data_IF_429388096585
#
_entry.id   IF_429388096585
#
_cell.length_a   1.000
_cell.length_b   1.000
_cell.length_c   1.000
_cell.angle_alpha   90.00
_cell.angle_beta   90.00
_cell.angle_gamma   90.00
#
_symmetry.space_group_name_H-M   'P 1'
#
loop_
_entity.id
_entity.type
_entity.pdbx_description
1 polymer ?
2 polymer ?
3 non-polymer ?
4 non-polymer ?
5 non-polymer ?
6 water ?
#
loop_
_entity_poly.entity_id
_entity_poly.type
_entity_poly.pdbx_seq_one_letter_code
_entity_poly.pdbx_strand_id
1 'polyribonucleotide' 'GCGCAACAUCCCCGCCGGUUGGGCGCAUUGCACUCCGCGCAGUGAACCGGCUGCGCC' ?
#
# COMPACT_ATOMS: atom_id res chain seq x y z
N UNK B 1 -6.17 12.89 6.11
CA UNK B 1 -5.76 11.50 6.18
C UNK B 1 -6.46 10.67 5.09
N UNK B 2 -7.58 10.06 5.45
CA UNK B 2 -8.41 9.35 4.48
C UNK B 2 -9.27 10.33 3.69
N UNK B 3 -10.00 9.79 2.73
CA UNK B 3 -11.01 10.48 1.91
C UNK B 3 -10.50 11.62 1.04
N UNK B 4 -9.34 11.50 0.36
CA UNK B 4 -9.20 12.17 -0.94
C UNK B 4 -9.37 11.10 -2.00
N UNK B 5 -8.41 10.98 -2.92
CA UNK B 5 -8.27 9.80 -3.76
C UNK B 5 -7.09 9.94 -4.72
N UNK B 6 -6.01 9.22 -4.43
CA UNK B 6 -4.90 9.10 -5.37
C UNK B 6 -4.38 7.67 -5.39
N UNK B 7 -3.93 7.17 -4.24
CA UNK B 7 -3.48 5.80 -4.12
C UNK B 7 -3.62 5.34 -2.67
N UNK B 8 -3.12 4.14 -2.39
CA UNK B 8 -3.32 3.50 -1.10
C UNK B 8 -2.12 3.80 -0.20
N UNK B 9 -2.37 3.72 1.09
CA UNK B 9 -1.35 3.85 2.12
C UNK B 9 -1.71 2.81 3.18
N UNK B 10 -0.89 1.77 3.31
CA UNK B 10 -1.14 0.69 4.25
C UNK B 10 -0.33 0.95 5.50
N UNK B 11 -0.94 0.70 6.66
CA UNK B 11 -0.38 1.05 7.95
C UNK B 11 -0.36 -0.19 8.84
N UNK B 12 0.35 -0.08 9.96
CA UNK B 12 0.36 -1.13 10.99
C UNK B 12 0.80 -2.47 10.40
N UNK B 13 1.98 -2.46 9.81
CA UNK B 13 2.58 -3.66 9.25
C UNK B 13 3.64 -4.21 10.18
N UNK B 14 3.93 -5.51 10.01
CA UNK B 14 4.97 -6.16 10.80
C UNK B 14 6.34 -5.68 10.34
N UNK B 15 7.01 -4.89 11.17
CA UNK B 15 8.30 -4.32 10.81
C UNK B 15 9.42 -5.36 10.83
N UNK B 16 9.18 -6.52 11.43
CA UNK B 16 10.18 -7.59 11.38
C UNK B 16 10.38 -8.09 9.96
N UNK B 17 9.35 -7.98 9.12
CA UNK B 17 9.45 -8.44 7.74
C UNK B 17 10.41 -7.56 6.97
N UNK B 18 11.34 -8.18 6.25
CA UNK B 18 12.33 -7.44 5.48
C UNK B 18 11.67 -6.72 4.30
N UNK B 19 12.45 -5.86 3.66
CA UNK B 19 11.92 -5.01 2.60
C UNK B 19 11.54 -5.83 1.37
N UNK B 20 12.46 -6.67 0.89
CA UNK B 20 12.23 -7.41 -0.35
C UNK B 20 11.06 -8.37 -0.21
N UNK B 21 11.05 -9.18 0.87
CA UNK B 21 9.96 -10.12 1.07
C UNK B 21 8.63 -9.41 1.18
N UNK B 22 8.62 -8.23 1.81
CA UNK B 22 7.37 -7.47 1.94
C UNK B 22 6.94 -6.89 0.60
N UNK B 23 7.87 -6.33 -0.17
CA UNK B 23 7.52 -5.68 -1.43
C UNK B 23 6.88 -6.64 -2.42
N UNK B 24 7.23 -7.93 -2.35
CA UNK B 24 6.67 -8.92 -3.26
C UNK B 24 5.49 -9.68 -2.68
N UNK B 25 5.46 -9.90 -1.36
CA UNK B 25 4.31 -10.52 -0.72
C UNK B 25 3.12 -9.58 -0.61
N UNK B 26 3.21 -8.37 -1.16
CA UNK B 26 2.08 -7.47 -1.34
C UNK B 26 1.65 -7.36 -2.79
N UNK B 27 2.61 -7.29 -3.72
CA UNK B 27 2.29 -7.31 -5.14
C UNK B 27 1.55 -8.58 -5.52
N UNK B 28 1.93 -9.71 -4.92
CA UNK B 28 1.20 -10.96 -5.15
C UNK B 28 -0.18 -10.95 -4.52
N UNK B 29 -0.44 -10.02 -3.60
CA UNK B 29 -1.74 -9.92 -2.94
C UNK B 29 -2.58 -8.76 -3.47
N UNK B 30 -1.97 -7.72 -4.02
CA UNK B 30 -2.68 -6.51 -4.41
C UNK B 30 -2.81 -6.34 -5.91
N UNK B 31 -2.61 -7.41 -6.68
CA UNK B 31 -2.92 -7.40 -8.11
C UNK B 31 -4.13 -8.25 -8.45
N UNK B 32 -4.74 -8.90 -7.46
CA UNK B 32 -6.04 -9.52 -7.67
C UNK B 32 -7.09 -8.50 -8.06
N UNK B 33 -6.86 -7.22 -7.74
CA UNK B 33 -7.80 -6.13 -8.01
C UNK B 33 -7.04 -4.95 -8.59
N UNK B 34 -6.49 -5.13 -9.78
CA UNK B 34 -5.82 -4.04 -10.50
C UNK B 34 -4.39 -4.38 -10.83
N UNK B 35 -3.79 -3.47 -11.60
CA UNK B 35 -2.41 -3.58 -12.05
C UNK B 35 -1.55 -2.60 -11.26
N UNK B 36 -0.43 -3.07 -10.73
CA UNK B 36 0.43 -2.29 -9.84
C UNK B 36 1.53 -1.64 -10.67
N UNK B 37 1.74 -0.35 -10.44
CA UNK B 37 2.81 0.40 -11.10
C UNK B 37 4.13 0.28 -10.34
N UNK B 38 4.13 0.69 -9.08
CA UNK B 38 5.33 0.65 -8.26
C UNK B 38 4.92 0.54 -6.79
N UNK B 39 5.61 -0.33 -6.06
CA UNK B 39 5.42 -0.49 -4.62
C UNK B 39 6.65 0.05 -3.91
N UNK B 40 6.43 0.80 -2.83
CA UNK B 40 7.50 1.50 -2.13
C UNK B 40 7.42 1.21 -0.64
N UNK B 41 8.55 0.81 -0.06
CA UNK B 41 8.63 0.47 1.36
C UNK B 41 10.00 0.88 1.88
N UNK B 42 10.02 1.45 3.08
CA UNK B 42 11.26 1.83 3.75
C UNK B 42 11.24 1.33 5.18
N UNK B 43 12.38 0.85 5.66
CA UNK B 43 12.53 0.42 7.04
C UNK B 43 13.04 1.54 7.95
N UNK B 44 13.00 2.78 7.47
CA UNK B 44 13.40 3.92 8.28
C UNK B 44 12.54 4.02 9.54
N UNK B 45 12.94 4.91 10.44
CA UNK B 45 12.22 5.06 11.71
C UNK B 45 10.79 5.54 11.51
N UNK B 46 10.50 6.28 10.44
CA UNK B 46 9.14 6.77 10.22
C UNK B 46 8.32 5.82 9.36
N UNK B 47 8.85 5.43 8.19
CA UNK B 47 8.05 4.70 7.22
C UNK B 47 8.13 3.20 7.38
N UNK B 48 8.74 2.70 8.45
CA UNK B 48 8.64 1.27 8.72
C UNK B 48 7.21 0.94 9.16
N UNK B 49 6.76 -0.26 8.77
CA UNK B 49 5.39 -0.63 9.01
C UNK B 49 4.38 0.03 8.09
N UNK B 50 4.85 0.74 7.07
CA UNK B 50 3.97 1.43 6.11
C UNK B 50 4.42 1.12 4.70
N UNK B 51 3.48 1.20 3.76
CA UNK B 51 3.75 0.90 2.36
C UNK B 51 3.00 1.89 1.48
N UNK B 52 3.53 2.10 0.27
CA UNK B 52 2.94 2.99 -0.73
C UNK B 52 2.86 2.24 -2.04
N UNK B 53 1.65 1.88 -2.46
CA UNK B 53 1.41 1.21 -3.73
C UNK B 53 0.48 2.06 -4.58
N UNK B 54 0.81 2.20 -5.87
CA UNK B 54 0.02 2.97 -6.81
C UNK B 54 -0.22 2.12 -8.06
N UNK B 55 -1.43 2.23 -8.60
CA UNK B 55 -1.89 1.40 -9.70
C UNK B 55 -1.97 2.26 -10.97
N UNK B 56 -2.96 1.96 -11.83
CA UNK B 56 -3.12 2.69 -13.08
C UNK B 56 -3.54 4.14 -12.81
N UNK B 57 -4.69 4.33 -12.16
CA UNK B 57 -5.11 5.66 -11.72
C UNK B 57 -5.77 5.60 -10.35
N UNK B 58 -6.84 6.37 -10.15
CA UNK B 58 -7.43 6.54 -8.82
C UNK B 58 -8.27 5.31 -8.43
N UNK B 59 -9.32 5.00 -9.19
CA UNK B 59 -10.17 3.86 -8.89
C UNK B 59 -9.55 2.55 -9.38
N UNK B 60 -8.42 2.61 -10.07
CA UNK B 60 -7.54 1.46 -10.06
C UNK B 60 -6.83 1.33 -8.72
N UNK B 61 -7.05 2.28 -7.79
CA UNK B 61 -6.53 2.19 -6.44
C UNK B 61 -7.62 2.19 -5.36
N UNK B 62 -8.82 2.70 -5.65
CA UNK B 62 -9.95 2.47 -4.75
C UNK B 62 -10.19 0.99 -4.59
N UNK B 63 -9.74 0.18 -5.56
CA UNK B 63 -9.86 -1.28 -5.52
C UNK B 63 -8.87 -1.92 -4.55
N UNK B 64 -8.59 -1.31 -3.39
CA UNK B 64 -7.66 -1.91 -2.44
C UNK B 64 -8.21 -1.81 -1.03
N UNK B 65 -8.48 -0.59 -0.57
CA UNK B 65 -9.28 -0.41 0.63
C UNK B 65 -10.60 -1.16 0.51
N UNK B 66 -11.19 -1.15 -0.70
CA UNK B 66 -12.09 -2.17 -1.23
C UNK B 66 -12.00 -3.48 -0.47
N UNK B 67 -10.88 -4.18 -0.61
CA UNK B 67 -10.74 -5.55 -0.12
C UNK B 67 -10.22 -5.62 1.30
N UNK B 68 -8.93 -5.35 1.48
CA UNK B 68 -8.35 -5.52 2.80
C UNK B 68 -8.62 -4.29 3.67
N UNK B 69 -8.71 -4.55 4.98
CA UNK B 69 -8.93 -3.53 6.01
C UNK B 69 -8.96 -4.24 7.36
N UNK B 70 -7.84 -4.86 7.72
CA UNK B 70 -7.79 -5.72 8.89
C UNK B 70 -7.39 -7.13 8.53
N UNK B 71 -6.85 -7.32 7.33
CA UNK B 71 -6.35 -8.62 6.89
C UNK B 71 -5.22 -9.06 7.82
N UNK B 72 -5.35 -10.21 8.52
CA UNK B 72 -4.23 -10.72 9.32
C UNK B 72 -2.97 -10.93 8.50
N UNK B 73 -2.27 -9.84 8.19
CA UNK B 73 -1.06 -9.87 7.38
C UNK B 73 0.14 -9.95 8.30
N UNK B 74 0.82 -11.09 8.28
CA UNK B 74 1.97 -11.35 9.15
C UNK B 74 1.62 -11.16 10.62
N UNK B 75 0.45 -11.70 11.00
CA UNK B 75 -0.02 -11.72 12.39
C UNK B 75 -0.34 -10.32 12.93
N UNK B 76 -0.82 -9.43 12.05
CA UNK B 76 -1.28 -8.11 12.47
C UNK B 76 -2.20 -7.54 11.40
N UNK B 77 -3.38 -7.06 11.76
CA UNK B 77 -4.32 -6.58 10.76
C UNK B 77 -3.80 -5.35 10.02
N UNK B 78 -4.08 -5.32 8.71
CA UNK B 78 -3.75 -4.16 7.90
C UNK B 78 -4.69 -3.00 8.22
N UNK B 79 -4.28 -1.80 7.82
CA UNK B 79 -5.13 -0.62 7.86
C UNK B 79 -4.75 0.27 6.69
N UNK B 80 -5.58 0.28 5.65
CA UNK B 80 -5.31 1.00 4.43
C UNK B 80 -6.03 2.34 4.47
N UNK B 81 -5.58 3.26 3.62
CA UNK B 81 -5.95 4.67 3.71
C UNK B 81 -5.39 5.37 2.48
N UNK B 82 -6.15 6.33 1.96
CA UNK B 82 -5.75 6.97 0.71
C UNK B 82 -4.58 7.93 0.94
N UNK B 83 -3.60 7.88 0.04
CA UNK B 83 -2.44 8.77 0.16
C UNK B 83 -2.87 10.22 0.06
N UNK B 84 -2.38 11.03 0.99
CA UNK B 84 -2.80 12.43 1.08
C UNK B 84 -2.45 13.20 -0.19
N UNK B 85 -1.18 13.16 -0.59
CA UNK B 85 -0.75 13.74 -1.85
C UNK B 85 -0.58 12.62 -2.88
N UNK B 86 0.03 12.95 -4.01
CA UNK B 86 0.24 11.98 -5.08
C UNK B 86 1.72 11.69 -5.25
N UNK B 87 2.02 10.48 -5.73
CA UNK B 87 3.39 10.06 -5.95
C UNK B 87 4.00 10.81 -7.13
N UNK B 88 5.30 11.08 -7.03
CA UNK B 88 5.97 11.95 -8.00
C UNK B 88 6.18 11.31 -9.36
N UNK B 89 5.70 10.07 -9.58
CA UNK B 89 5.79 9.47 -10.90
C UNK B 89 4.47 9.58 -11.67
N UNK B 90 3.33 9.76 -10.98
CA UNK B 90 2.05 9.96 -11.65
C UNK B 90 1.80 11.41 -12.01
N UNK B 91 2.67 12.32 -11.58
CA UNK B 91 2.57 13.74 -11.94
C UNK B 91 3.08 14.03 -13.34
N UNK B 92 3.18 12.99 -14.19
CA UNK B 92 3.64 13.16 -15.56
C UNK B 92 2.69 12.49 -16.54
X LIG C 1 60.13 -4.10 9.88
X LIG C 1 59.32 -5.28 10.31
X LIG C 1 61.57 -4.55 9.65
X LIG C 1 60.06 -3.01 10.92
X LIG C 1 59.53 -3.56 8.48
X LIG C 1 59.62 -2.01 8.09
X LIG C 1 58.76 -1.19 9.02
X LIG C 1 61.06 -1.54 8.08
X LIG C 1 59.03 -1.97 6.59
X LIG C 1 57.44 -1.83 6.33
X LIG C 1 56.71 -2.95 7.02
X LIG C 1 56.94 -0.49 6.80
X LIG C 1 57.34 -1.95 4.72
X LIG C 1 57.95 -0.96 3.93
X LIG C 1 58.60 -1.58 2.71
X LIG C 1 59.78 -2.22 3.14
X LIG C 1 57.78 -2.68 2.05
X LIG C 1 57.06 -2.18 0.95
X LIG C 1 58.80 -3.68 1.57
X LIG C 1 59.08 -3.45 0.20
X LIG C 1 60.03 -3.40 2.40
X LIG C 1 60.24 -4.50 3.35
X LIG C 1 60.20 -4.42 4.72
X LIG C 1 60.44 -5.66 5.22
X LIG C 1 60.65 -6.51 4.19
X LIG C 1 60.94 -7.87 4.13
X LIG C 1 61.05 -8.52 5.16
X LIG C 1 61.09 -8.47 2.90
X LIG C 1 60.96 -7.74 1.74
X LIG C 1 61.11 -8.32 0.55
X LIG C 1 60.68 -6.40 1.80
X LIG C 1 60.53 -5.80 3.01
X LIG D 1 18.67 -5.17 13.52
X LIG E 1 23.19 -3.66 12.33
X LIG F 1 38.03 -7.20 15.64
X LIG G 1 41.71 -6.23 6.57
X LIG H 1 44.24 -16.64 9.26
X LIG I 1 45.65 -22.73 17.71
X LIG J 1 45.71 -23.66 12.30
X LIG K 1 38.12 -19.69 23.40
X LIG L 1 49.02 -23.92 11.32
X LIG L 1 47.64 -23.34 11.53
X LIG L 1 49.39 -24.46 9.96
X LIG L 1 50.11 -22.83 11.78
X LIG L 1 51.32 -22.66 11.03
X LIG L 1 51.64 -21.17 11.04
X LIG L 1 51.55 -20.62 12.36
X LIG L 1 53.06 -20.86 10.58
X LIG L 1 53.13 -20.75 9.16
X LIG L 1 53.36 -19.55 11.27
X LIG L 1 53.11 -18.45 10.38
X LIG L 1 52.37 -19.45 12.42
X LIG L 1 53.10 -19.37 13.70
X LIG L 1 53.76 -20.38 14.30
X LIG L 1 54.32 -19.98 15.46
X LIG L 1 54.02 -18.68 15.63
X LIG L 1 54.30 -17.63 16.64
X LIG L 1 55.04 -17.90 17.75
X LIG L 1 53.80 -16.40 16.44
X LIG L 1 53.08 -16.11 15.34
X LIG L 1 52.78 -17.01 14.38
X LIG L 1 53.22 -18.29 14.46
X LIG L 1 49.30 -25.05 12.42
X LIG L 1 48.14 -25.91 13.12
X LIG L 1 46.81 -25.24 12.85
X LIG L 1 48.56 -26.21 14.54
X LIG L 1 48.22 -27.29 12.31
X LIG L 1 47.49 -28.43 12.77
X LIG L 1 47.37 -29.39 11.59
X LIG L 1 46.17 -30.18 11.74
X LIG L 1 47.23 -28.60 10.30
X LIG L 1 48.41 -28.76 9.51
X LIG L 1 46.02 -29.18 9.58
X LIG L 1 46.40 -29.68 8.29
X LIG L 1 45.52 -30.31 10.47
X LIG L 1 44.07 -30.27 10.61
X LIG L 1 43.39 -31.40 10.34
X LIG L 1 42.00 -31.44 10.45
X LIG L 1 41.28 -32.72 10.15
X LIG L 1 40.44 -32.74 9.27
X LIG L 1 41.61 -33.82 10.84
X LIG L 1 41.32 -30.30 10.86
X LIG L 1 42.05 -29.15 11.12
X LIG L 1 43.43 -29.16 11.00
#
# INVERSE_FOLDING_TARGET
ETRPNHTIYINNLNEKIKKDELKKSLHAIFSRFGQILDILVSRSLKMRGQAFVIFKEVSSATNALRSMQGFPFYDKPMRIQYAKTDSDIIAK
GTP PG O1G O2G O3G O3B PB O1B O2B O3A PA O1A O2A O5' C5' C4' O4' C3' O3' C2' O2' C1' N9 C8 N7 C5 C6 O6 N1 C2 N2 N3 C4
MG MG
MG MG
MG MG
MG MG
MG MG
MG MG
MG MG
MG MG
NAD PA O1A O2A O5B C5B C4B O4B C3B O3B C2B O2B C1B N9A C8A N7A C5A C6A N6A N1A C2A N3A C4A O3 PN O1N O2N O5D C5D C4D O4D C3D O3D C2D O2D C1D N1N C2N C3N C7N O7N N7N C4N C5N C6N
#
